data_IF_191368882387
#
_entry.id   IF_191368882387
#
_cell.length_a   1.000
_cell.length_b   1.000
_cell.length_c   1.000
_cell.angle_alpha   90.00
_cell.angle_beta   90.00
_cell.angle_gamma   90.00
#
_symmetry.space_group_name_H-M   'P 1'
#
loop_
_entity.id
_entity.type
_entity.pdbx_description
1 polymer ?
#
# COMPACT_ATOMS: atom_id res chain seq x y z
N UNK A 1 21.81 19.22 4.61
CA UNK A 1 21.44 18.73 3.12
C UNK A 1 20.59 17.85 3.08
N UNK A 2 20.42 16.86 3.78
CA UNK A 2 19.94 15.47 3.51
C UNK A 2 18.06 16.14 4.29
N UNK A 3 17.96 16.56 5.07
CA UNK A 3 16.78 17.32 5.62
C UNK A 3 16.10 18.29 5.06
N UNK A 4 16.97 19.23 3.88
CA UNK A 4 16.55 20.05 2.87
C UNK A 4 16.14 19.46 1.37
N UNK A 5 16.43 18.53 1.63
CA UNK A 5 16.28 17.64 0.02
C UNK A 5 14.83 17.00 0.12
N UNK A 6 14.60 16.72 1.32
CA UNK A 6 13.72 15.69 1.87
C UNK A 6 12.46 16.57 2.01
N UNK A 7 12.69 17.71 2.02
CA UNK A 7 11.80 19.02 2.78
C UNK A 7 10.96 19.85 1.19
N UNK A 8 12.31 19.67 0.10
CA UNK A 8 12.14 20.12 -1.21
C UNK A 8 11.73 18.88 -1.82
N UNK A 9 11.44 17.40 -1.59
CA UNK A 9 10.58 17.01 -2.27
C UNK A 9 9.25 16.61 -1.82
N UNK A 10 9.13 16.54 -0.87
CA UNK A 10 7.89 17.02 0.28
C UNK A 10 6.83 18.21 -0.65
N UNK A 11 7.61 18.88 -0.82
CA UNK A 11 6.86 19.95 -1.36
C UNK A 11 6.53 20.16 -2.91
N UNK A 12 7.63 19.47 -3.69
CA UNK A 12 7.02 19.21 -4.82
C UNK A 12 5.82 17.87 -5.64
N UNK A 13 6.27 16.95 -4.06
CA UNK A 13 4.74 16.38 -4.61
C UNK A 13 3.57 17.16 -3.66
N UNK A 14 4.17 17.95 -2.68
CA UNK A 14 2.36 18.42 -2.65
C UNK A 14 1.72 19.45 -3.96
N UNK A 15 2.64 19.97 -4.30
CA UNK A 15 2.48 20.73 -5.80
C UNK A 15 1.88 19.88 -7.33
N UNK A 16 2.25 18.34 -6.27
CA UNK A 16 1.93 17.85 -7.93
C UNK A 16 0.22 18.03 -7.58
N UNK A 17 0.47 17.47 -6.54
CA UNK A 17 -0.98 16.32 -6.03
C UNK A 17 -2.25 17.65 -6.13
N UNK A 18 -1.37 18.80 -5.63
CA UNK A 18 -2.96 19.95 -6.03
C UNK A 18 -2.89 20.31 -7.75
N UNK A 19 -1.65 20.38 -8.31
CA UNK A 19 -2.17 20.26 -9.96
C UNK A 19 -3.04 19.36 -10.33
N UNK A 20 -2.57 18.00 -10.13
CA UNK A 20 -3.64 16.83 -10.34
C UNK A 20 -5.46 16.90 -9.87
N UNK A 21 -5.44 17.13 -9.10
CA UNK A 21 -6.80 17.22 -8.07
C UNK A 21 -7.01 18.61 -9.17
N UNK A 22 -6.17 20.03 -9.41
CA UNK A 22 -6.97 21.29 -10.05
C UNK A 22 -7.27 20.15 -11.87
N UNK A 23 -6.66 19.54 -12.46
CA UNK A 23 -6.59 19.26 -13.41
C UNK A 23 -7.93 18.66 -13.81
N UNK A 24 -8.14 17.24 -12.66
CA UNK A 24 -9.31 16.91 -12.82
C UNK A 24 -10.74 17.57 -12.81
N UNK A 25 -10.47 18.07 -11.76
CA UNK A 25 -11.93 19.29 -11.75
C UNK A 25 -12.04 19.92 -12.81
N UNK A 26 -11.17 21.20 -13.25
CA UNK A 26 -11.25 21.80 -14.84
C UNK A 26 -11.46 21.08 -15.64
N UNK A 27 -10.72 20.21 -16.19
CA UNK A 27 -10.73 19.10 -17.04
C UNK A 27 -11.84 17.89 -17.47
N UNK A 28 -12.88 17.80 -16.65
CA UNK A 28 -13.39 17.22 -15.82
C UNK A 28 -13.43 15.33 -16.23
N UNK A 29 -11.44 14.91 -16.17
CA UNK A 29 -10.87 13.92 -16.51
C UNK A 29 -10.40 13.24 -14.98
N UNK A 30 -10.75 11.83 -15.10
CA UNK A 30 -9.52 11.40 -13.94
C UNK A 30 -8.19 11.86 -14.30
N UNK A 31 -7.05 11.98 -13.38
CA UNK A 31 -5.89 12.34 -13.13
C UNK A 31 -5.34 11.40 -12.18
N UNK A 32 -3.88 10.61 -12.58
CA UNK A 32 -3.58 10.20 -11.32
C UNK A 32 -1.86 10.41 -10.97
N UNK A 33 -1.85 9.84 -10.41
CA UNK A 33 -0.22 9.91 -9.42
C UNK A 33 0.15 8.53 -9.90
N UNK A 34 1.64 8.40 -9.66
CA UNK A 34 2.81 7.50 -9.81
C UNK A 34 2.26 6.37 -8.33
N UNK A 35 2.81 5.49 -8.38
CA UNK A 35 2.58 4.59 -7.23
C UNK A 35 3.20 5.10 -5.98
N UNK A 36 2.42 5.44 -4.60
CA UNK A 36 2.97 6.27 -3.50
C UNK A 36 3.26 5.01 -2.54
N UNK A 37 4.53 5.17 -2.44
CA UNK A 37 4.92 4.85 -0.80
C UNK A 37 4.13 5.34 0.60
N UNK A 38 4.32 4.90 1.24
CA UNK A 38 3.01 5.09 3.19
C UNK A 38 3.87 6.06 3.13
N UNK A 39 5.29 7.25 2.65
CA UNK A 39 5.44 8.67 3.27
C UNK A 39 4.73 9.44 2.08
N UNK A 40 4.39 8.90 0.89
CA UNK A 40 3.87 10.02 -0.37
C UNK A 40 2.49 9.82 -0.20
N UNK A 41 2.08 8.77 0.59
CA UNK A 41 0.41 8.57 0.90
C UNK A 41 0.00 9.67 1.92
N UNK A 42 1.41 9.66 3.30
CA UNK A 42 0.82 10.60 4.19
C UNK A 42 1.07 12.19 3.98
N UNK A 43 1.85 12.09 3.07
CA UNK A 43 1.81 13.82 2.29
C UNK A 43 0.51 14.19 1.88
N UNK A 44 -0.27 13.06 0.81
CA UNK A 44 -1.39 13.25 0.56
C UNK A 44 -2.19 13.07 1.54
N UNK A 45 -2.24 12.60 2.44
CA UNK A 45 -3.90 12.47 3.59
C UNK A 45 -3.60 13.85 4.40
N UNK A 46 -1.89 14.28 4.27
CA UNK A 46 -1.95 15.57 5.60
C UNK A 46 -1.76 16.65 4.61
N UNK A 47 -2.34 17.26 3.30
CA UNK A 47 -3.05 18.24 2.66
C UNK A 47 -4.08 18.78 3.11
N UNK A 48 -4.28 19.87 3.37
CA UNK A 48 -5.29 20.18 4.12
C UNK A 48 -6.30 20.48 2.86
N UNK A 49 -7.57 19.74 2.64
CA UNK A 49 -8.91 19.62 2.25
C UNK A 49 -9.30 20.79 1.45
N UNK A 50 -9.05 21.65 1.99
CA UNK A 50 -9.47 23.29 1.04
C UNK A 50 -8.45 23.38 0.18
N UNK A 51 -6.97 22.54 -0.14
CA UNK A 51 -6.15 22.80 -1.34
C UNK A 51 -6.15 21.85 -2.21
N UNK A 52 -7.06 20.89 -2.07
CA UNK A 52 -7.95 19.93 -3.21
C UNK A 52 -8.87 20.35 -3.98
N UNK A 53 -8.59 20.37 -4.97
CA UNK A 53 -9.86 20.82 -5.86
C UNK A 53 -11.31 19.62 -6.50
N UNK A 54 -10.25 18.04 -6.11
CA UNK A 54 -11.34 17.21 -6.09
C UNK A 54 -10.95 15.99 -5.18
N UNK A 55 -12.22 15.14 -5.26
CA UNK A 55 -11.35 14.04 -4.30
C UNK A 55 -10.75 13.25 -4.66
N UNK A 56 -10.06 12.29 -3.67
CA UNK A 56 -9.41 10.88 -4.55
C UNK A 56 -9.12 9.87 -4.00
N UNK A 57 -8.89 8.86 -4.46
CA UNK A 57 -9.60 7.06 -4.41
C UNK A 57 -7.90 6.76 -4.10
N UNK A 58 -7.23 5.97 -3.57
CA UNK A 58 -5.93 5.07 -3.45
C UNK A 58 -6.65 3.46 -4.13
N UNK A 59 -5.51 3.13 -4.51
CA UNK A 59 -5.85 1.40 -4.90
C UNK A 59 -4.53 1.31 -5.25
N UNK A 60 -3.95 -0.11 -5.35
CA UNK A 60 -2.61 -0.78 -5.61
C UNK A 60 -2.57 -2.35 -6.33
N UNK A 61 -4.14 -2.21 -6.96
CA UNK A 61 -4.28 -3.46 -7.84
C UNK A 61 -5.24 -4.40 -6.65
N UNK A 62 -4.59 -4.35 -5.12
CA UNK A 62 -5.66 -5.57 -4.50
C UNK A 62 -5.51 -4.68 -3.02
N UNK A 63 -6.70 -5.21 -2.47
CA UNK A 63 -7.28 -4.50 -0.92
C UNK A 63 -5.94 -3.96 0.02
N UNK A 64 -4.79 -4.47 0.19
CA UNK A 64 -3.84 -4.96 0.55
C UNK A 64 -2.11 -4.09 0.41
N UNK A 65 -2.63 -4.02 -0.68
CA UNK A 65 -1.79 -2.71 -1.02
C UNK A 65 -0.69 -1.70 -0.42
N UNK A 66 0.59 -1.87 -0.12
CA UNK A 66 1.52 -0.55 0.48
C UNK A 66 1.61 -0.07 -0.44
N UNK A 67 2.05 0.08 -1.72
CA UNK A 67 1.84 1.08 -2.95
C UNK A 67 0.29 1.36 -3.64
N UNK A 68 0.45 2.46 -3.55
CA UNK A 68 -0.86 2.88 -4.13
C UNK A 68 -0.62 3.98 -5.20
N UNK A 69 -1.41 3.84 -6.04
CA UNK A 69 -1.74 5.42 -7.24
C UNK A 69 -2.68 6.10 -6.79
N UNK A 70 -2.88 7.17 -6.95
CA UNK A 70 -4.22 8.05 -6.48
C UNK A 70 -4.98 8.50 -7.17
N UNK A 71 -6.06 8.79 -7.59
CA UNK A 71 -6.72 8.98 -8.54
C UNK A 71 -7.87 10.03 -8.13
N UNK A 72 -7.15 10.98 -8.70
CA UNK A 72 -8.31 12.59 -8.20
C UNK A 72 -9.66 12.10 -9.53
N UNK A 73 -10.55 12.36 -8.72
CA UNK A 73 -11.76 11.86 -9.13
C UNK A 73 -12.77 13.66 -9.90
N UNK A 74 -12.98 14.07 -11.06
CA UNK A 74 -13.90 14.84 -11.36
C UNK A 74 -15.16 14.90 -10.55
N UNK A 75 -15.87 16.18 -10.46
CA UNK A 75 -16.90 16.34 -9.29
C UNK A 75 -18.18 15.87 -10.12
N UNK A 76 -18.17 15.85 -11.92
CA UNK A 76 -19.42 15.04 -12.42
C UNK A 76 -18.97 13.18 -12.23
N UNK A 77 -18.33 12.52 -11.83
CA UNK A 77 -18.01 11.69 -12.03
C UNK A 77 -18.55 11.11 -10.47
N UNK A 78 -17.93 11.91 -9.44
CA UNK A 78 -18.08 11.97 -8.06
C UNK A 78 -19.97 12.19 -7.79
N UNK A 79 -20.71 12.69 -8.61
CA UNK A 79 -22.29 12.89 -8.44
C UNK A 79 -22.94 11.88 -9.29
N UNK A 80 -22.21 10.95 -9.80
CA UNK A 80 -23.19 10.08 -10.92
C UNK A 80 -22.83 8.61 -9.94
N UNK A 81 -21.93 8.61 -8.81
CA UNK A 81 -21.52 7.11 -8.00
C UNK A 81 -22.12 7.63 -6.51
N UNK A 82 -22.46 8.64 -6.32
CA UNK A 82 -22.75 9.02 -4.75
C UNK A 82 -21.11 9.82 -4.03
N UNK A 83 -21.77 10.20 -3.34
CA UNK A 83 -20.40 10.98 -2.88
C UNK A 83 -19.43 10.16 -1.84
N UNK A 84 -20.25 9.05 -1.23
CA UNK A 84 -19.47 8.10 -0.40
C UNK A 84 -18.78 6.60 -0.65
N UNK A 85 -19.39 6.32 -2.18
CA UNK A 85 -19.72 5.06 -2.75
C UNK A 85 -18.77 4.65 -4.44
N UNK A 86 -17.73 5.65 -4.25
CA UNK A 86 -17.02 5.40 -5.58
C UNK A 86 -15.77 4.51 -4.97
N UNK A 87 -15.98 3.11 -5.66
CA UNK A 87 -14.63 2.01 -5.49
C UNK A 87 -13.99 2.30 -6.15
N UNK A 88 -12.35 1.50 -5.76
CA UNK A 88 -11.53 1.58 -6.65
C UNK A 88 -11.90 1.15 -7.99
N UNK A 89 -12.21 -0.18 -7.98
CA UNK A 89 -12.89 -1.08 -9.42
C UNK A 89 -13.72 -0.22 -10.27
N UNK A 90 -14.24 0.90 -9.49
CA UNK A 90 -14.89 1.44 -11.11
C UNK A 90 -14.25 2.55 -11.73
N UNK A 91 -12.90 2.65 -11.08
CA UNK A 91 -11.95 3.53 -11.93
C UNK A 91 -11.39 2.33 -12.44
N UNK A 92 -10.64 2.73 -13.80
CA UNK A 92 -9.78 2.70 -14.99
C UNK A 92 -8.43 3.18 -14.84
N UNK A 93 -7.45 2.46 -13.38
CA UNK A 93 -5.89 2.78 -13.26
C UNK A 93 -5.32 2.61 -14.35
N UNK A 94 -4.37 2.85 -14.65
CA UNK A 94 -3.16 2.94 -15.99
C UNK A 94 -2.06 2.11 -15.29
N UNK A 95 -2.36 0.86 -14.38
CA UNK A 95 -1.52 0.12 -14.19
C UNK A 95 -2.42 -1.44 -14.76
N UNK A 96 -1.14 -2.30 -14.56
CA UNK A 96 -1.59 -3.96 -14.61
C UNK A 96 -1.24 -4.69 -14.03
N UNK A 97 -1.76 -5.89 -13.56
CA UNK A 97 -0.52 -6.69 -12.87
C UNK A 97 0.16 -7.68 -14.35
N UNK A 98 1.55 -7.87 -13.79
CA UNK A 98 2.27 -8.61 -14.38
C UNK A 98 2.94 -9.91 -13.74
N UNK A 99 2.48 -11.27 -14.32
CA UNK A 99 3.23 -12.30 -13.61
C UNK A 99 4.61 -12.72 -14.44
N UNK A 100 4.99 -12.85 -13.33
CA UNK A 100 6.45 -13.30 -13.64
C UNK A 100 6.52 -14.93 -12.78
N UNK A 101 6.96 -15.58 -13.86
CA UNK A 101 7.14 -17.27 -12.91
C UNK A 101 8.49 -17.95 -14.13
N UNK A 102 9.09 -19.12 -13.19
CA UNK A 102 10.29 -19.75 -14.03
C UNK A 102 9.94 -20.83 -15.45
N UNK A 103 10.82 -20.10 -16.12
CA UNK A 103 10.30 -20.84 -17.21
C UNK A 103 10.59 -22.32 -17.22
N UNK A 104 11.13 -22.75 -15.95
CA UNK A 104 11.55 -24.27 -16.06
C UNK A 104 11.71 -24.35 -14.38
N UNK A 105 11.00 -24.55 -13.34
CA UNK A 105 10.76 -24.74 -12.36
C UNK A 105 11.62 -25.99 -11.59
N UNK A 106 12.27 -27.03 -12.28
CA UNK A 106 13.29 -27.52 -12.13
C UNK A 106 14.78 -26.61 -11.81
N UNK A 107 14.67 -26.15 -11.98
CA UNK A 107 16.44 -24.97 -12.68
C UNK A 107 15.65 -23.28 -11.74
N UNK A 108 14.90 -23.23 -10.90
CA UNK A 108 14.72 -22.03 -10.45
C UNK A 108 15.35 -22.26 -9.14
N UNK A 109 16.00 -20.80 -8.60
CA UNK A 109 15.85 -20.48 -7.49
C UNK A 109 14.91 -20.24 -6.82
N UNK A 110 15.29 -20.12 -5.02
CA UNK A 110 14.30 -19.18 -4.42
C UNK A 110 14.13 -17.82 -4.33
N UNK A 111 13.80 -17.20 -5.31
CA UNK A 111 13.25 -15.96 -5.05
C UNK A 111 12.93 -14.70 -4.57
N UNK A 112 13.95 -13.97 -4.06
CA UNK A 112 12.98 -12.72 -2.92
C UNK A 112 12.82 -11.85 -3.62
N UNK A 113 11.67 -11.21 -3.01
CA UNK A 113 10.93 -10.03 -3.35
C UNK A 113 12.18 -8.81 -4.02
N UNK A 114 13.78 -9.16 -3.14
CA UNK A 114 14.84 -8.22 -3.39
C UNK A 114 15.40 -8.29 -4.89
N UNK A 115 15.76 -10.09 -5.22
CA UNK A 115 15.77 -10.11 -6.51
C UNK A 115 15.21 -10.18 -7.63
N UNK A 116 13.76 -9.82 -7.29
CA UNK A 116 12.53 -9.25 -8.74
C UNK A 116 13.03 -7.80 -8.67
N UNK A 117 13.00 -7.28 -7.82
CA UNK A 117 13.04 -5.37 -7.62
C UNK A 117 13.86 -4.91 -8.42
N UNK A 118 15.37 -5.65 -7.77
CA UNK A 118 16.44 -5.52 -8.42
C UNK A 118 16.33 -5.41 -10.42
N UNK A 119 15.73 -7.10 -10.44
CA UNK A 119 16.06 -7.24 -11.71
C UNK A 119 15.22 -5.92 -12.72
N UNK A 120 13.92 -5.56 -12.51
CA UNK A 120 13.04 -4.64 -12.74
C UNK A 120 13.63 -3.36 -12.69
N UNK A 121 14.34 -2.72 -11.58
CA UNK A 121 15.37 -1.58 -11.32
C UNK A 121 16.52 -1.85 -12.65
N UNK A 122 16.62 -2.74 -12.91
CA UNK A 122 17.84 -2.36 -13.58
C UNK A 122 17.54 -2.54 -15.10
N UNK A 123 16.39 -2.96 -15.24
CA UNK A 123 15.81 -2.04 -16.41
C UNK A 123 15.58 -0.98 -17.09
N UNK A 124 16.01 0.02 -16.18
CA UNK A 124 16.13 1.34 -15.78
C UNK A 124 14.77 2.32 -15.22
N UNK A 125 13.38 0.82 -15.05
CA UNK A 125 12.18 1.42 -14.73
C UNK A 125 12.50 1.63 -13.61
N UNK A 126 12.03 3.17 -12.77
CA UNK A 126 11.82 4.33 -11.65
C UNK A 126 10.69 3.07 -10.46
N UNK A 127 11.53 3.16 -9.49
CA UNK A 127 10.30 2.63 -8.36
C UNK A 127 8.96 3.17 -8.23
N UNK A 128 8.51 4.53 -8.95
CA UNK A 128 7.43 5.18 -8.72
C UNK A 128 6.85 4.75 -9.59
N UNK A 129 6.86 3.86 -10.89
CA UNK A 129 6.36 3.17 -11.59
C UNK A 129 6.08 1.76 -11.47
N UNK A 130 6.36 1.28 -10.15
CA UNK A 130 5.61 0.04 -9.65
C UNK A 130 5.03 0.00 -8.57
N UNK A 131 4.03 -0.92 -8.71
CA UNK A 131 3.16 -1.36 -7.11
C UNK A 131 3.90 -2.12 -6.46
N UNK A 132 2.77 -2.85 -5.48
CA UNK A 132 4.02 -3.96 -5.08
C UNK A 132 4.10 -5.06 -5.65
N UNK A 133 5.29 -5.90 -5.20
CA UNK A 133 5.56 -7.02 -5.94
C UNK A 133 5.39 -8.36 -4.96
N UNK A 134 4.29 -8.96 -5.19
CA UNK A 134 3.52 -10.46 -4.32
C UNK A 134 4.39 -11.43 -4.62
N UNK A 135 5.19 -11.91 -3.89
CA UNK A 135 6.12 -13.22 -4.19
C UNK A 135 5.32 -14.37 -3.80
N UNK A 136 5.02 -15.53 -4.44
CA UNK A 136 4.75 -16.73 -4.48
C UNK A 136 5.55 -17.48 -4.14
N UNK A 137 5.05 -18.91 -3.86
CA UNK A 137 6.33 -20.16 -3.94
C UNK A 137 6.66 -20.41 -5.66
N UNK A 138 6.05 -20.08 -6.57
CA UNK A 138 6.06 -20.56 -8.00
C UNK A 138 6.43 -18.94 -8.98
N UNK A 139 5.81 -17.89 -8.46
CA UNK A 139 5.83 -16.69 -8.88
C UNK A 139 6.35 -15.71 -8.56
N UNK A 140 5.90 -14.54 -9.25
CA UNK A 140 5.87 -13.11 -8.51
C UNK A 140 4.93 -12.45 -9.26
N UNK A 141 3.70 -11.58 -8.97
CA UNK A 141 3.15 -10.92 -8.92
C UNK A 141 3.56 -9.26 -8.99
N UNK A 142 3.87 -8.51 -10.38
CA UNK A 142 4.20 -7.40 -10.41
C UNK A 142 3.47 -6.55 -10.78
N UNK A 143 2.78 -5.41 -9.74
CA UNK A 143 2.08 -4.58 -10.50
C UNK A 143 2.68 -3.38 -10.87
N UNK A 144 2.33 -2.05 -12.02
CA UNK A 144 3.09 -1.60 -12.53
C UNK A 144 2.09 -0.79 -13.79
N UNK A 145 3.16 0.52 -13.86
CA UNK A 145 2.07 1.39 -15.02
C UNK A 145 2.28 0.58 -16.64
N UNK A 146 0.67 0.65 -17.11
CA UNK A 146 0.53 0.21 -18.52
C UNK A 146 1.49 0.42 -19.38
N UNK A 147 2.11 1.68 -19.52
CA UNK A 147 3.26 2.07 -20.45
C UNK A 147 4.43 1.38 -20.24
N UNK A 148 4.95 0.73 -19.00
CA UNK A 148 5.73 -0.06 -19.05
C UNK A 148 5.61 -1.66 -19.20
N UNK A 149 4.86 -2.25 -19.28
CA UNK A 149 4.47 -3.55 -19.61
C UNK A 149 5.53 -4.08 -20.40
N UNK A 150 5.73 -3.57 -22.12
CA UNK A 150 6.50 -4.32 -22.96
C UNK A 150 7.73 -4.47 -22.66
N UNK A 151 8.31 -3.18 -21.05
CA UNK A 151 9.77 -3.69 -21.07
C UNK A 151 10.00 -4.52 -20.37
N UNK A 152 8.96 -4.91 -19.27
CA UNK A 152 8.85 -6.13 -18.19
C UNK A 152 8.84 -7.25 -19.39
N UNK A 153 7.70 -7.39 -20.07
CA UNK A 153 7.44 -8.74 -20.78
C UNK A 153 8.17 -9.31 -22.05
N UNK A 154 8.99 -8.41 -22.74
CA UNK A 154 9.94 -8.21 -23.60
C UNK A 154 11.57 -8.11 -22.79
N UNK A 155 11.75 -7.52 -21.98
CA UNK A 155 13.18 -7.54 -21.63
C UNK A 155 13.75 -8.00 -20.44
N UNK A 156 12.85 -8.62 -19.90
CA UNK A 156 12.93 -9.21 -18.49
C UNK A 156 13.14 -10.76 -18.57
N UNK A 157 14.33 -11.20 -19.01
CA UNK A 157 14.32 -12.63 -19.46
C UNK A 157 15.23 -13.49 -18.17
N UNK A 158 15.40 -13.03 -17.42
CA UNK A 158 16.00 -13.41 -15.74
C UNK A 158 15.80 -12.26 -14.82
N UNK A 159 15.31 -13.38 -13.77
CA UNK A 159 15.82 -12.75 -12.36
C UNK A 159 16.81 -13.47 -11.46
N UNK A 160 18.02 -13.33 -11.73
CA UNK A 160 19.28 -13.55 -11.06
C UNK A 160 19.65 -14.73 -11.98
N UNK A 161 20.16 -16.14 -11.90
CA UNK A 161 20.31 -16.89 -12.41
C UNK A 161 19.10 -17.69 -13.11
N UNK A 162 18.10 -17.51 -13.16
CA UNK A 162 16.74 -18.02 -13.42
C UNK A 162 15.94 -17.67 -14.49
N UNK A 163 16.08 -18.23 -15.60
CA UNK A 163 15.32 -17.69 -16.90
C UNK A 163 13.68 -17.78 -16.24
N UNK A 164 12.81 -16.57 -16.60
CA UNK A 164 11.49 -16.55 -16.42
C UNK A 164 11.13 -15.99 -18.03
N UNK A 165 9.45 -16.38 -17.32
CA UNK A 165 8.42 -15.73 -18.51
C UNK A 165 7.25 -14.59 -17.96
N UNK A 166 6.95 -13.69 -18.42
CA UNK A 166 6.18 -12.65 -18.32
C UNK A 166 4.93 -12.36 -18.86
N UNK A 167 3.73 -12.50 -18.25
CA UNK A 167 2.35 -12.71 -18.78
C UNK A 167 1.76 -11.71 -17.89
N UNK A 168 1.11 -10.75 -18.91
CA UNK A 168 -0.01 -9.73 -18.39
C UNK A 168 -1.60 -10.35 -18.04
N UNK A 169 -1.68 -10.11 -16.50
CA UNK A 169 -3.00 -10.52 -16.12
C UNK A 169 -4.14 -9.70 -15.77
N UNK A 170 -5.32 -9.71 -16.08
CA UNK A 170 -6.03 -8.83 -15.77
C UNK A 170 -6.16 -8.55 -14.05
N UNK A 171 -6.96 -7.61 -13.69
CA UNK A 171 -6.96 -7.27 -12.81
C UNK A 171 -7.65 -8.17 -11.48
N UNK A 172 -8.92 -8.10 -12.43
CA UNK A 172 -10.09 -8.79 -11.71
C UNK A 172 -10.05 -10.65 -11.56
N UNK A 173 -8.85 -10.90 -12.31
CA UNK A 173 -8.59 -12.11 -11.96
C UNK A 173 -7.16 -12.42 -10.86
N UNK A 174 -7.19 -11.48 -10.39
CA UNK A 174 -6.36 -11.49 -8.88
C UNK A 174 -6.85 -12.19 -7.84
N UNK A 175 -7.27 -13.38 -7.43
CA UNK A 175 -7.40 -13.88 -6.13
C UNK A 175 -6.07 -14.34 -5.32
N UNK A 176 -5.29 -12.63 -5.17
CA UNK A 176 -4.64 -12.30 -4.03
C UNK A 176 -5.26 -12.48 -2.53
N UNK A 177 -5.21 -13.66 -1.87
CA UNK A 177 -5.47 -13.44 -0.87
C UNK A 177 -4.15 -13.94 0.17
N UNK A 178 -3.81 -12.42 0.77
CA UNK A 178 -2.15 -12.45 1.61
C UNK A 178 -3.11 -13.74 2.88
N UNK A 179 -1.74 -14.53 3.20
CA UNK A 179 -1.70 -15.15 4.01
C UNK A 179 -1.70 -14.56 5.52
N UNK A 180 -2.98 -14.94 6.16
CA UNK A 180 -2.92 -14.34 7.76
C UNK A 180 -2.55 -14.89 8.71
N UNK A 181 -2.33 -14.80 10.12
CA UNK A 181 -2.71 -15.26 11.34
C UNK A 181 -3.35 -14.50 11.93
N UNK A 182 -4.84 -15.25 12.51
CA UNK A 182 -5.37 -14.74 13.36
C UNK A 182 -4.97 -14.59 14.62
N UNK A 183 -5.00 -13.44 15.10
CA UNK A 183 -4.64 -13.57 17.04
C UNK A 183 -5.57 -12.93 17.43
N UNK A 184 -6.29 -13.55 18.53
CA UNK A 184 -6.93 -13.27 19.36
C UNK A 184 -6.41 -12.55 20.69
N UNK A 185 -6.68 -11.39 21.74
CA UNK A 185 -6.13 -11.20 22.61
C UNK A 185 -7.17 -10.27 23.66
N UNK A 186 -6.80 -10.14 24.87
CA UNK A 186 -7.60 -8.83 25.47
C UNK A 186 -6.36 -7.37 25.70
N UNK A 187 -6.82 -6.28 25.66
CA UNK A 187 -6.32 -5.44 25.90
C UNK A 187 -7.28 -4.16 26.54
N UNK A 188 -6.52 -3.37 27.36
CA UNK A 188 -7.15 -2.28 28.05
C UNK A 188 -7.93 -1.11 27.46
N UNK A 189 -7.60 -0.68 26.16
CA UNK A 189 -7.84 -0.10 25.60
C UNK A 189 -7.88 -0.16 24.06
N UNK A 190 -8.64 -0.28 23.13
CA UNK A 190 -8.23 0.02 21.69
C UNK A 190 -7.70 0.74 20.99
N UNK A 191 -6.33 0.96 21.58
CA UNK A 191 -4.87 1.99 21.27
C UNK A 191 -3.79 1.56 19.94
N UNK A 192 -3.28 2.11 19.52
CA UNK A 192 -2.24 1.78 18.70
C UNK A 192 -0.94 0.69 19.75
N UNK A 193 -1.52 1.46 20.33
CA UNK A 193 0.33 0.98 21.64
C UNK A 193 0.10 0.17 22.50
N UNK A 194 -1.80 -0.67 22.34
CA UNK A 194 -1.81 -1.57 23.20
C UNK A 194 -2.00 -3.00 22.08
N UNK A 195 -2.59 -2.69 21.09
CA UNK A 195 -2.44 -3.45 20.10
C UNK A 195 -0.92 -3.88 19.01
N UNK A 196 0.05 -3.35 18.97
CA UNK A 196 1.32 -3.76 18.50
C UNK A 196 1.69 -4.70 19.39
N UNK A 197 1.93 -4.54 20.56
CA UNK A 197 2.40 -5.39 21.42
C UNK A 197 1.75 -7.13 20.92
N UNK A 198 0.25 -6.92 21.13
CA UNK A 198 -0.40 -7.93 20.67
C UNK A 198 0.01 -8.69 19.09
N UNK A 199 0.24 -7.75 18.09
CA UNK A 199 0.36 -7.94 17.38
C UNK A 199 1.59 -8.91 16.89
N UNK A 200 3.08 -8.57 17.35
CA UNK A 200 3.98 -8.64 17.28
C UNK A 200 4.74 -9.10 18.51
N UNK A 201 4.31 -9.62 19.09
CA UNK A 201 4.54 -10.76 20.31
C UNK A 201 5.99 -9.81 20.78
N UNK A 202 6.01 -8.66 20.80
CA UNK A 202 7.25 -8.09 21.51
C UNK A 202 6.75 -6.78 22.69
N UNK A 203 8.04 -5.97 23.53
CA UNK A 203 7.31 -5.39 24.28
C UNK A 203 6.80 -4.15 24.18
N UNK A 204 6.07 -3.89 25.05
CA UNK A 204 5.35 -2.57 24.78
C UNK A 204 6.12 -1.06 24.63
N UNK A 205 7.18 -1.25 25.42
CA UNK A 205 8.26 0.00 25.38
C UNK A 205 9.16 -0.03 23.98
N UNK A 206 9.34 -1.29 23.38
CA UNK A 206 9.82 -1.03 22.23
C UNK A 206 9.12 -1.21 21.39
N UNK A 207 7.43 -1.52 21.37
CA UNK A 207 6.63 -0.64 20.05
C UNK A 207 6.36 0.31 20.43
N UNK A 208 6.27 1.10 21.71
CA UNK A 208 5.88 2.54 21.98
C UNK A 208 7.19 3.55 21.22
N UNK A 209 8.26 2.84 21.01
CA UNK A 209 9.53 3.74 20.39
C UNK A 209 9.46 3.49 18.90
N UNK A 210 8.63 2.51 18.07
CA UNK A 210 8.40 3.17 16.66
C UNK A 210 7.30 3.93 16.42
N UNK A 211 6.53 3.82 17.09
CA UNK A 211 5.54 4.73 16.64
C UNK A 211 5.78 6.39 17.21
N UNK A 212 6.66 6.66 18.06
CA UNK A 212 7.53 7.88 18.54
C UNK A 212 8.50 8.09 17.19
N UNK A 213 9.09 6.97 16.68
CA UNK A 213 10.24 7.52 15.83
C UNK A 213 9.40 7.14 14.47
N UNK A 214 8.09 7.26 13.71
CA UNK A 214 7.97 7.89 13.00
C UNK A 214 7.83 6.69 11.82
N UNK A 215 7.50 5.49 12.60
CA UNK A 215 7.06 4.05 11.97
C UNK A 215 6.08 3.43 11.69
N UNK A 216 5.30 4.14 12.29
CA UNK A 216 3.98 3.34 12.06
C UNK A 216 2.88 3.99 11.69
N UNK A 217 1.87 3.46 10.60
CA UNK A 217 0.92 4.00 9.45
C UNK A 217 -0.35 3.56 9.86
N UNK A 218 -1.51 4.38 9.78
CA UNK A 218 -2.69 3.58 9.82
C UNK A 218 -3.49 4.32 8.58
N UNK A 219 -3.62 3.00 7.52
CA UNK A 219 -4.06 3.34 6.43
C UNK A 219 -3.49 4.51 5.39
N UNK A 220 -2.16 4.37 5.80
CA UNK A 220 -0.85 4.79 4.67
C UNK A 220 -0.66 6.38 5.72
N UNK A 221 -1.56 6.89 6.45
CA UNK A 221 -0.97 7.98 7.50
C UNK A 221 -0.84 7.74 8.70
N UNK A 222 0.73 8.45 9.00
CA UNK A 222 2.00 8.51 9.23
C UNK A 222 0.71 8.59 11.16
N UNK A 223 1.39 8.13 12.10
CA UNK A 223 0.50 7.82 13.41
C UNK A 223 2.03 7.96 14.44
N UNK A 224 2.30 9.34 15.29
CA UNK A 224 3.35 9.24 15.94
C UNK A 224 2.76 9.22 17.63
N UNK A 225 1.46 9.26 17.99
CA UNK A 225 0.85 9.24 19.23
C UNK A 225 0.54 8.00 19.38
N UNK A 226 1.25 7.32 20.55
CA UNK A 226 0.81 6.51 21.32
C UNK A 226 -0.27 6.15 22.08
N UNK A 227 -1.75 7.10 21.85
CA UNK A 227 -2.90 6.98 22.28
C UNK A 227 -3.65 7.14 21.17
N UNK A 228 -3.37 7.17 19.84
CA UNK A 228 -4.48 6.84 18.78
C UNK A 228 -4.75 5.57 18.64
N UNK A 229 -6.40 5.75 18.87
CA UNK A 229 -7.46 5.01 18.71
C UNK A 229 -7.71 4.62 17.53
N UNK A 230 -7.67 3.25 17.14
CA UNK A 230 -7.74 2.02 16.33
C UNK A 230 -8.99 1.97 15.94
N UNK A 231 -9.69 1.99 14.71
CA UNK A 231 -10.27 1.28 14.25
C UNK A 231 -10.76 0.03 13.68
N UNK A 232 -12.45 -0.39 13.81
CA UNK A 232 -12.38 -1.93 13.21
C UNK A 232 -12.10 -1.45 11.68
N UNK A 233 -11.29 -2.65 10.90
CA UNK A 233 -11.29 -2.13 9.36
C UNK A 233 -10.04 -1.44 9.32
N UNK A 234 -8.93 -0.61 10.22
CA UNK A 234 -8.02 -0.16 10.14
C UNK A 234 -6.75 -0.82 10.31
N UNK A 235 -5.95 -0.31 8.74
CA UNK A 235 -4.65 -1.01 8.12
C UNK A 235 -3.41 -0.60 8.96
N UNK A 236 -2.98 -1.29 9.58
CA UNK A 236 -2.05 -0.67 10.34
C UNK A 236 -0.40 -1.59 9.78
N UNK A 237 0.31 -0.43 9.27
CA UNK A 237 1.69 -1.21 8.91
C UNK A 237 3.13 -0.25 9.64
N UNK A 238 3.94 -1.30 9.87
CA UNK A 238 4.71 -1.17 11.06
C UNK A 238 6.29 -0.81 10.18
N UNK A 239 6.67 -0.36 9.90
CA UNK A 239 8.15 -0.26 9.17
C UNK A 239 8.54 -1.28 9.55
N UNK A 240 9.74 -2.24 9.57
CA UNK A 240 10.35 -3.44 9.06
C UNK A 240 9.70 -4.82 9.91
N UNK A 241 8.63 -4.68 10.53
CA UNK A 241 8.01 -5.37 11.11
C UNK A 241 6.80 -6.53 10.47
N UNK A 242 6.44 -5.59 9.77
CA UNK A 242 4.87 -5.68 8.38
C UNK A 242 3.52 -4.97 8.79
N UNK A 243 2.35 -5.83 8.76
CA UNK A 243 1.37 -5.14 8.99
C UNK A 243 0.30 -6.19 9.43
N UNK A 244 -0.30 -5.77 9.73
CA UNK A 244 -2.27 -6.27 10.72
C UNK A 244 -3.38 -5.58 10.10
N UNK A 245 -4.82 -6.01 10.15
CA UNK A 245 -5.75 -5.22 10.16
C UNK A 245 -6.16 -5.64 11.73
N UNK A 246 -6.90 -4.30 12.36
CA UNK A 246 -7.75 -4.62 13.67
C UNK A 246 -9.27 -5.15 13.36
N UNK A 247 -9.52 -6.26 13.36
CA UNK A 247 -10.95 -6.97 12.91
C UNK A 247 -11.86 -5.89 13.51
N UNK A 248 -11.80 -6.19 14.90
CA UNK A 248 -12.94 -5.91 15.74
C UNK A 248 -12.71 -6.19 17.28
N UNK A 249 -13.66 -5.50 17.77
CA UNK A 249 -13.54 -5.14 19.20
C UNK A 249 -14.94 -5.81 19.99
N UNK A 250 -14.29 -6.92 20.33
CA UNK A 250 -15.93 -7.89 21.55
C UNK A 250 -16.14 -7.13 22.70
N UNK A 251 -16.71 -8.79 23.85
CA UNK A 251 -16.87 -8.14 24.27
C UNK A 251 -15.63 -7.62 25.46
N UNK A 252 -16.60 -6.96 26.89
CA UNK A 252 -15.13 -6.87 28.01
C UNK A 252 -15.16 -7.76 28.77
N UNK A 253 -14.36 -8.36 29.17
CA UNK A 253 -13.89 -9.31 29.80
C UNK A 253 -14.35 -9.02 31.47
N UNK A 254 -14.15 -9.97 32.58
CA UNK A 254 -14.44 -9.98 33.94
C UNK A 254 -13.43 -9.07 34.44
N UNK A 255 -12.60 -9.56 33.48
CA UNK A 255 -10.94 -7.98 34.38
C UNK A 255 -11.00 -6.76 34.00
N UNK A 256 -11.98 -6.28 33.52
CA UNK A 256 -12.27 -4.94 32.81
C UNK A 256 -11.31 -4.82 31.11
N UNK A 257 -11.26 -5.80 31.00
CA UNK A 257 -10.53 -5.69 29.48
C UNK A 257 -11.38 -5.92 27.93
N UNK A 258 -11.11 -5.42 26.69
CA UNK A 258 -11.90 -5.19 25.97
C UNK A 258 -11.24 -7.21 24.95
N UNK A 259 -11.72 -7.85 24.46
CA UNK A 259 -11.21 -8.77 23.54
C UNK A 259 -11.22 -8.07 22.64
N UNK A 260 -10.45 -8.58 21.93
CA UNK A 260 -10.30 -8.10 20.41
C UNK A 260 -9.26 -9.66 19.36
N UNK A 261 -9.73 -9.01 18.21
CA UNK A 261 -9.15 -9.81 16.86
C UNK A 261 -8.14 -9.08 16.44
N UNK A 262 -7.42 -9.36 15.76
CA UNK A 262 -6.78 -8.65 14.79
C UNK A 262 -6.22 -9.90 13.50
N UNK A 263 -5.90 -9.26 12.37
CA UNK A 263 -5.44 -10.53 11.16
C UNK A 263 -3.77 -9.84 10.83
N UNK A 264 -2.51 -10.40 11.28
CA UNK A 264 -1.37 -10.66 10.75
C UNK A 264 -1.12 -11.31 9.62
N UNK A 265 -0.71 -10.29 8.95
CA UNK A 265 -0.08 -10.63 7.75
C UNK A 265 1.02 -11.77 7.96
N UNK A 266 0.98 -13.13 7.24
CA UNK A 266 2.85 -13.30 7.15
C UNK A 266 3.48 -13.48 5.70
#
# INVERSE_FOLDING_TARGET
MIKENQKKETKLLEHRFIELSRIAFEREIVTYSDFLNLNDQNILHTLPKNRLYSRYVLFGGYDMAERQMAAFIPEALSLRYGVSDITPKEIDYPFCAVKIEPKNKRFSEDLTHRDFLGSILNLGIDRSKTGDILVTEDSALLFINKDLVSVVTEDLTRVRHTVIDSSVINLDMINYTPDFQQIKGTVSSVRLDSLLPLAFSSSRSKLSGLIEGAKVFVNGKLITSNGYQVKEGDLISVRGLGKFRFEEAGKITKKNRISVTIQKYV
#
